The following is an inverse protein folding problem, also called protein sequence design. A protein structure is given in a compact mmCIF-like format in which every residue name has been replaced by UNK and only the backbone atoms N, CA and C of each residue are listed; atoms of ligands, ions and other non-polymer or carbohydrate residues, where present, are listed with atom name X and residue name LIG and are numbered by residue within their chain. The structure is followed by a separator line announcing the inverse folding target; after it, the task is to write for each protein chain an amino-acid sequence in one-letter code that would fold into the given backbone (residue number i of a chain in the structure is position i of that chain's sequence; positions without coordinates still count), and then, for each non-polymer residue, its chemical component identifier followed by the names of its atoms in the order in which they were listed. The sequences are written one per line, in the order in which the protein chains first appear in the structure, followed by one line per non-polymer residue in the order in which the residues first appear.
data_IF_919524179208
#
_entry.id   IF_919524179208
#
_cell.length_a   1.000
_cell.length_b   1.000
_cell.length_c   1.000
_cell.angle_alpha   90.00
_cell.angle_beta   90.00
_cell.angle_gamma   90.00
#
_symmetry.space_group_name_H-M   'P 1'
#
loop_
_entity.id
_entity.type
_entity.pdbx_description
1 polymer ?
#
# COMPACT_ATOMS: atom_id res chain seq x y z
N UNK A 1 -21.10 1.34 20.43
CA UNK A 1 -21.62 2.22 19.16
C UNK A 1 -21.47 3.62 20.18
N UNK A 2 -20.46 4.30 20.05
CA UNK A 2 -20.46 5.65 20.90
C UNK A 2 -21.09 6.67 19.27
N UNK A 3 -21.58 7.17 19.27
CA UNK A 3 -22.57 8.15 18.75
C UNK A 3 -22.05 9.62 19.62
N UNK A 4 -20.30 10.17 19.35
CA UNK A 4 -19.90 11.35 19.59
C UNK A 4 -20.34 12.36 18.39
N UNK A 5 -21.42 13.42 18.74
CA UNK A 5 -21.20 14.35 17.81
C UNK A 5 -20.40 14.71 17.51
N UNK A 6 -20.04 15.07 16.19
CA UNK A 6 -18.17 15.31 15.71
C UNK A 6 -18.75 16.65 14.87
N UNK A 7 -19.17 17.44 15.84
CA UNK A 7 -18.82 18.89 16.25
C UNK A 7 -17.77 19.42 16.97
N UNK A 8 -16.86 20.06 16.17
CA UNK A 8 -15.25 20.51 16.84
C UNK A 8 -14.11 19.08 16.70
N UNK A 9 -14.78 18.29 15.87
CA UNK A 9 -13.72 17.01 15.44
C UNK A 9 -12.46 17.44 14.80
N UNK A 10 -10.95 17.28 14.86
CA UNK A 10 -10.21 17.65 13.62
C UNK A 10 -10.07 16.05 12.95
N UNK A 11 -10.16 16.27 11.51
CA UNK A 11 -9.76 14.98 10.59
C UNK A 11 -9.22 15.41 9.85
N UNK A 12 -8.09 14.57 9.01
CA UNK A 12 -7.73 14.63 7.94
C UNK A 12 -8.38 13.90 6.28
N UNK A 13 -8.67 14.63 5.41
CA UNK A 13 -9.05 13.57 4.84
C UNK A 13 -8.14 12.72 3.79
N UNK A 14 -8.13 11.56 4.15
CA UNK A 14 -8.02 10.53 3.38
C UNK A 14 -8.39 10.00 2.03
N UNK A 15 -7.26 9.86 1.12
CA UNK A 15 -7.42 9.04 -0.13
C UNK A 15 -6.69 8.01 0.11
N UNK A 16 -6.89 6.90 -0.36
CA UNK A 16 -6.32 5.82 -0.74
C UNK A 16 -6.57 5.35 -2.33
N UNK A 17 -6.31 5.47 -3.05
CA UNK A 17 -6.26 5.11 -4.52
C UNK A 17 -5.41 3.91 -5.44
N UNK A 18 -5.98 3.29 -6.17
CA UNK A 18 -5.52 1.92 -6.78
C UNK A 18 -6.27 2.23 -7.63
N UNK A 19 -5.50 0.72 -8.34
CA UNK A 19 -6.08 0.89 -9.91
C UNK A 19 -7.30 0.11 -9.99
N UNK A 20 -8.09 -0.36 -9.33
CA UNK A 20 -9.27 -1.07 -9.63
C UNK A 20 -10.46 0.16 -8.83
N UNK A 21 -9.94 0.56 -7.88
CA UNK A 21 -11.22 1.04 -6.24
C UNK A 21 -10.07 2.60 -5.92
N UNK A 22 -11.41 3.25 -5.20
CA UNK A 22 -10.93 4.42 -4.53
C UNK A 22 -11.39 4.36 -3.72
N UNK A 23 -10.57 4.21 -2.87
CA UNK A 23 -11.36 4.75 -1.30
C UNK A 23 -10.56 5.94 -0.61
N UNK A 24 -11.16 6.32 0.44
CA UNK A 24 -11.26 7.58 0.65
C UNK A 24 -12.19 8.09 2.05
N UNK A 25 -11.81 8.72 3.12
CA UNK A 25 -12.29 8.42 4.62
C UNK A 25 -11.97 9.96 5.29
N UNK A 26 -12.93 9.91 6.53
CA UNK A 26 -12.09 10.99 7.68
C UNK A 26 -11.99 10.76 8.74
N UNK A 27 -10.17 10.24 8.74
CA UNK A 27 -9.71 10.41 9.91
C UNK A 27 -8.70 11.23 10.89
N UNK A 28 -9.26 10.79 12.10
CA UNK A 28 -8.76 11.50 13.42
C UNK A 28 -7.02 11.46 13.67
N UNK A 29 -6.32 11.95 14.32
CA UNK A 29 -5.02 12.04 14.38
C UNK A 29 -4.36 10.86 15.32
N UNK A 30 -5.74 10.29 15.64
CA UNK A 30 -5.32 8.69 16.46
C UNK A 30 -4.96 7.41 15.49
N UNK A 31 -6.05 7.92 14.37
CA UNK A 31 -5.63 7.09 12.78
C UNK A 31 -7.08 6.44 13.32
N UNK A 32 -8.22 6.63 14.19
CA UNK A 32 -9.52 6.46 13.79
C UNK A 32 -10.49 7.32 12.73
N UNK A 33 -11.20 6.08 12.21
CA UNK A 33 -11.46 6.11 10.82
C UNK A 33 -12.85 6.41 11.25
N UNK A 34 -13.42 7.73 10.98
CA UNK A 34 -14.73 8.26 11.50
C UNK A 34 -16.03 7.88 10.33
N UNK A 35 -15.48 7.93 9.14
CA UNK A 35 -16.56 7.64 8.27
C UNK A 35 -15.33 7.24 6.76
N UNK A 36 -15.67 5.88 6.03
CA UNK A 36 -14.94 5.55 4.62
C UNK A 36 -15.91 5.65 3.79
N UNK A 37 -15.96 5.77 2.23
CA UNK A 37 -16.07 5.30 1.55
C UNK A 37 -15.05 4.86 0.38
N UNK A 38 -16.18 3.75 -0.55
CA UNK A 38 -15.46 3.05 -1.65
C UNK A 38 -16.21 3.32 -2.90
N UNK A 39 -15.96 3.29 -4.18
CA UNK A 39 -15.79 3.20 -5.07
C UNK A 39 -14.86 2.65 -6.16
N UNK A 40 -15.78 2.19 -7.13
CA UNK A 40 -14.25 1.61 -8.25
C UNK A 40 -13.79 3.03 -9.44
N UNK A 41 -12.50 2.62 -9.53
CA UNK A 41 -11.65 3.48 -10.18
C UNK A 41 -12.42 4.26 -11.68
N UNK A 42 -12.18 4.88 -11.76
CA UNK A 42 -13.18 5.96 -13.54
C UNK A 42 -12.25 5.23 -14.39
N UNK A 43 -12.79 4.30 -15.57
CA UNK A 43 -12.43 3.77 -16.43
C UNK A 43 -12.83 4.42 -17.83
N UNK A 44 -12.13 5.69 -18.46
CA UNK A 44 -12.64 6.09 -19.59
C UNK A 44 -11.14 6.29 -20.17
N UNK A 45 -10.50 5.37 -20.61
CA UNK A 45 -9.82 5.20 -21.57
C UNK A 45 -8.09 5.45 -20.86
N UNK A 46 -8.26 4.99 -20.06
CA UNK A 46 -7.29 4.72 -18.84
C UNK A 46 -7.89 4.59 -16.94
N UNK A 47 -7.17 4.67 -16.22
CA UNK A 47 -7.15 4.66 -14.78
C UNK A 47 -7.32 5.64 -14.77
N UNK A 48 -8.45 6.26 -14.08
CA UNK A 48 -9.06 7.74 -13.17
C UNK A 48 -8.02 9.10 -14.11
N UNK A 49 -8.39 8.79 -15.35
CA UNK A 49 -7.83 10.12 -16.32
C UNK A 49 -8.21 11.41 -15.85
N UNK A 50 -6.57 11.94 -15.78
CA UNK A 50 -6.66 13.64 -15.14
C UNK A 50 -7.41 13.61 -13.63
N UNK A 51 -7.03 12.42 -13.01
CA UNK A 51 -7.60 12.39 -11.16
C UNK A 51 -9.19 12.76 -11.26
N UNK A 52 -9.80 12.42 -12.17
CA UNK A 52 -11.12 12.77 -11.93
C UNK A 52 -11.92 12.27 -10.74
N UNK A 53 -11.81 10.78 -10.62
CA UNK A 53 -12.42 10.44 -9.10
C UNK A 53 -12.11 10.65 -8.23
N UNK A 54 -10.54 10.39 -7.78
CA UNK A 54 -9.59 11.04 -7.23
C UNK A 54 -10.45 12.16 -6.33
N UNK A 55 -10.49 13.59 -7.45
CA UNK A 55 -11.41 14.56 -6.98
C UNK A 55 -12.38 14.77 -6.61
N UNK A 56 -13.10 13.71 -7.13
CA UNK A 56 -15.10 13.92 -6.97
C UNK A 56 -14.79 13.12 -5.51
N UNK A 57 -14.05 12.46 -4.80
CA UNK A 57 -13.69 11.61 -4.19
C UNK A 57 -13.80 12.86 -2.73
N UNK A 58 -12.17 13.13 -2.69
CA UNK A 58 -11.45 14.39 -1.87
C UNK A 58 -12.66 15.79 -1.60
N UNK A 59 -13.29 15.87 -2.84
CA UNK A 59 -14.84 17.13 -2.68
C UNK A 59 -15.59 16.76 -1.96
N UNK A 60 -16.12 15.59 -1.97
CA UNK A 60 -17.42 14.95 -1.50
C UNK A 60 -16.89 14.99 -0.22
N UNK A 61 -15.86 14.53 0.38
CA UNK A 61 -15.41 14.22 1.69
C UNK A 61 -14.85 15.37 2.60
N UNK A 62 -14.48 16.63 1.63
CA UNK A 62 -14.33 17.60 2.34
C UNK A 62 -15.83 18.18 2.72
N UNK A 63 -17.21 17.90 1.75
CA UNK A 63 -18.41 18.72 1.96
C UNK A 63 -18.82 18.00 3.23
N UNK A 64 -18.50 16.78 3.44
CA UNK A 64 -19.00 15.63 4.55
C UNK A 64 -18.27 16.19 5.74
N UNK A 65 -17.20 16.57 5.66
CA UNK A 65 -16.30 17.30 7.02
C UNK A 65 -16.82 18.38 7.55
N UNK A 66 -17.53 19.80 6.43
CA UNK A 66 -18.00 20.61 6.87
C UNK A 66 -19.60 20.11 7.92
N UNK A 67 -20.32 19.17 6.73
CA UNK A 67 -21.81 18.57 7.36
C UNK A 67 -21.86 18.34 8.76
N UNK A 68 -20.57 17.71 9.00
CA UNK A 68 -20.30 16.75 10.48
C UNK A 68 -19.87 18.43 11.39
N UNK A 69 -19.88 19.82 11.06
CA UNK A 69 -18.93 20.36 12.04
C UNK A 69 -17.07 20.11 12.14
N UNK A 70 -16.92 19.29 11.45
CA UNK A 70 -15.22 19.61 11.77
C UNK A 70 -14.29 19.77 10.39
N UNK A 71 -13.36 20.31 11.92
CA UNK A 71 -12.08 20.76 11.51
C UNK A 71 -11.17 20.00 10.22
N UNK A 72 -11.29 20.29 8.71
CA UNK A 72 -9.89 19.05 7.84
C UNK A 72 -8.72 20.12 7.90
N UNK A 73 -7.46 18.86 8.79
CA UNK A 73 -6.51 19.86 8.76
C UNK A 73 -5.52 19.57 7.69
N UNK A 74 -6.39 18.83 6.68
CA UNK A 74 -5.07 18.62 5.40
C UNK A 74 -6.05 17.69 5.06
N UNK A 75 -5.29 17.28 3.50
CA UNK A 75 -5.54 15.91 2.38
C UNK A 75 -4.08 15.18 2.62
N UNK A 76 -4.37 14.18 2.73
CA UNK A 76 -3.53 12.73 2.31
C UNK A 76 -3.51 11.80 1.64
N UNK A 77 -3.11 11.86 0.95
CA UNK A 77 -3.40 10.32 -0.21
C UNK A 77 -1.92 9.61 -0.76
N UNK A 78 -2.99 8.30 -0.92
CA UNK A 78 -1.88 7.29 -1.64
C UNK A 78 -1.87 6.81 -2.75
N UNK A 79 -1.24 6.66 -3.75
CA UNK A 79 -1.23 6.57 -4.65
C UNK A 79 -0.14 5.10 -5.29
N UNK A 80 -0.94 4.47 -6.17
CA UNK A 80 -0.01 3.22 -6.27
C UNK A 80 1.03 3.48 -7.80
N UNK A 81 2.11 4.30 -6.92
CA UNK A 81 3.11 5.37 -8.02
C UNK A 81 4.12 5.54 -7.27
N UNK A 82 5.45 5.61 -8.34
CA UNK A 82 6.43 6.38 -7.36
C UNK A 82 6.16 7.13 -7.28
N UNK A 83 6.73 8.00 -5.51
CA UNK A 83 6.80 9.55 -5.46
C UNK A 83 7.98 9.28 -4.52
N UNK A 84 8.22 10.72 -5.40
CA UNK A 84 9.69 11.44 -4.80
C UNK A 84 9.33 12.13 -2.92
N UNK A 85 10.70 11.93 -2.59
CA UNK A 85 10.86 12.71 -1.23
C UNK A 85 10.08 14.26 -1.47
N UNK A 86 9.92 14.67 -2.50
CA UNK A 86 9.04 16.24 -2.51
C UNK A 86 7.06 15.72 -2.75
N UNK A 87 6.71 14.97 -2.63
CA UNK A 87 5.22 14.48 -2.62
C UNK A 87 4.88 14.65 -4.13
N UNK A 88 5.82 14.23 -4.90
CA UNK A 88 5.27 14.69 -6.72
C UNK A 88 5.49 12.99 -7.10
N UNK A 89 4.66 12.46 -7.64
CA UNK A 89 4.21 11.60 -8.48
C UNK A 89 5.40 11.40 -9.46
N UNK A 90 6.24 9.98 -10.18
CA UNK A 90 7.45 10.34 -10.96
C UNK A 90 7.01 9.07 -12.05
N UNK A 91 5.99 8.11 -12.00
CA UNK A 91 5.66 6.73 -12.52
C UNK A 91 4.05 7.38 -13.11
N UNK A 92 3.92 6.87 -14.19
CA UNK A 92 2.44 6.31 -14.53
C UNK A 92 2.35 5.06 -14.90
N UNK A 93 2.14 3.92 -14.46
CA UNK A 93 2.34 2.62 -14.04
C UNK A 93 1.00 2.33 -13.67
N UNK A 94 0.25 2.45 -13.09
CA UNK A 94 -1.33 2.48 -12.48
C UNK A 94 -2.05 3.53 -13.32
N UNK A 95 -2.04 4.85 -12.63
CA UNK A 95 -2.83 6.15 -13.19
C UNK A 95 -2.49 6.74 -13.69
N UNK A 96 -3.65 7.44 -14.53
CA UNK A 96 -3.47 8.48 -15.50
C UNK A 96 -3.36 9.42 -15.34
N UNK A 97 -2.50 10.40 -14.72
CA UNK A 97 -2.64 11.77 -14.23
C UNK A 97 -1.54 12.44 -15.34
N UNK A 98 -2.42 13.78 -15.56
CA UNK A 98 -1.52 14.83 -16.53
C UNK A 98 -1.07 16.04 -15.74
N UNK A 99 -1.78 16.70 -14.39
CA UNK A 99 -1.50 16.90 -13.54
C UNK A 99 -0.45 16.89 -12.12
N UNK A 100 -0.33 16.76 -11.11
CA UNK A 100 0.15 16.88 -9.79
C UNK A 100 -1.01 16.98 -8.57
N UNK A 101 -0.97 15.37 -8.17
CA UNK A 101 -2.46 15.74 -7.39
C UNK A 101 -2.30 16.85 -6.12
N UNK A 102 -1.14 17.17 -5.96
CA UNK A 102 -0.87 18.40 -4.92
C UNK A 102 -1.54 19.25 -5.23
N UNK A 103 -0.95 19.85 -6.21
CA UNK A 103 -1.90 20.97 -7.14
C UNK A 103 -3.35 21.15 -7.19
N UNK A 104 -3.94 19.79 -8.20
CA UNK A 104 -5.25 19.85 -8.11
C UNK A 104 -5.96 20.04 -6.47
N UNK A 105 -5.52 19.00 -5.33
CA UNK A 105 -6.19 19.13 -4.11
C UNK A 105 -6.33 19.83 -3.56
N UNK A 106 -4.69 21.03 -3.27
CA UNK A 106 -4.78 21.89 -2.49
C UNK A 106 -6.05 23.19 -2.71
N UNK A 107 -6.73 23.71 -3.67
CA UNK A 107 -8.10 24.59 -3.46
C UNK A 107 -8.64 23.97 -2.59
N UNK A 108 -9.37 22.34 -2.08
CA UNK A 108 -10.14 21.99 -1.49
C UNK A 108 -9.76 22.34 0.12
N UNK A 109 -8.54 22.45 0.51
CA UNK A 109 -8.10 22.91 1.45
C UNK A 109 -7.33 23.99 1.63
N UNK A 110 -7.48 25.20 1.42
CA UNK A 110 -6.77 26.49 1.26
C UNK A 110 -5.86 26.48 2.70
N UNK A 111 -4.66 26.65 3.08
CA UNK A 111 -3.56 26.64 4.01
C UNK A 111 -3.52 25.81 4.63
N UNK A 112 -4.29 24.65 4.18
CA UNK A 112 -3.54 23.42 5.06
C UNK A 112 -3.01 22.40 3.58
N UNK A 113 -1.93 21.56 4.23
CA UNK A 113 -1.18 20.59 4.18
C UNK A 113 -1.94 19.31 2.73
N UNK A 114 -1.53 19.60 1.70
CA UNK A 114 -1.50 18.57 0.99
C UNK A 114 -0.51 17.33 1.09
N UNK A 115 -0.46 15.94 1.06
CA UNK A 115 0.50 15.09 1.27
C UNK A 115 -0.11 14.11 0.30
N UNK A 116 1.31 13.65 -0.58
CA UNK A 116 0.88 12.90 -1.80
C UNK A 116 2.31 11.93 -1.42
N UNK A 117 1.99 10.38 -1.43
CA UNK A 117 2.63 9.66 -0.82
C UNK A 117 2.43 8.10 -1.78
N UNK A 118 3.28 7.32 -1.55
CA UNK A 118 3.09 6.10 -2.39
C UNK A 118 1.70 5.00 -1.40
N UNK A 119 0.91 4.43 -1.71
CA UNK A 119 -0.18 3.68 -1.39
C UNK A 119 0.91 2.38 -0.40
N UNK A 120 1.85 1.85 -0.83
CA UNK A 120 2.57 0.96 0.35
C UNK A 120 3.06 1.36 1.58
N UNK A 121 3.69 2.94 1.09
CA UNK A 121 4.28 3.71 2.21
C UNK A 121 3.19 4.26 3.46
N UNK A 122 2.06 4.71 2.72
CA UNK A 122 0.72 4.83 3.35
C UNK A 122 0.57 3.69 4.43
N UNK A 123 0.66 2.48 3.54
CA UNK A 123 0.11 1.36 5.06
C UNK A 123 1.22 0.77 5.36
N UNK A 124 2.57 1.24 5.45
CA UNK A 124 3.83 1.20 5.88
C UNK A 124 3.60 2.15 7.48
N UNK A 125 3.49 3.22 6.65
CA UNK A 125 3.02 4.25 8.09
C UNK A 125 2.09 3.92 9.25
N UNK A 126 1.23 3.65 8.60
CA UNK A 126 0.01 3.10 9.62
C UNK A 126 0.27 1.98 10.52
N UNK A 127 1.05 0.95 10.01
CA UNK A 127 1.27 0.00 10.57
C UNK A 127 2.88 0.49 11.80
N UNK A 128 3.32 1.06 11.37
CA UNK A 128 4.46 1.61 12.31
C UNK A 128 3.13 2.53 13.23
N UNK A 129 2.72 3.27 13.14
CA UNK A 129 1.66 4.03 14.06
C UNK A 129 1.38 3.26 15.38
N UNK A 130 0.04 2.37 14.90
CA UNK A 130 -1.38 2.13 14.83
C UNK A 130 -1.39 0.78 15.10
N UNK A 131 -0.43 -0.33 14.06
CA UNK A 131 -0.67 -2.00 14.05
C UNK A 131 0.92 -2.36 14.05
N UNK A 132 1.05 -3.62 13.55
CA UNK A 132 1.87 -4.93 13.70
C UNK A 132 3.44 -4.16 14.11
N UNK A 133 3.48 -3.21 13.50
CA UNK A 133 4.86 -2.55 13.01
C UNK A 133 5.32 -1.39 14.34
N UNK A 134 4.00 -1.10 15.64
CA UNK A 134 4.41 -0.17 16.41
C UNK A 134 5.55 -0.59 17.51
N UNK A 135 6.01 0.20 17.88
CA UNK A 135 7.61 -0.16 18.62
C UNK A 135 8.40 -1.20 18.86
N UNK A 136 8.39 -1.39 17.02
CA UNK A 136 9.64 -1.58 15.85
C UNK A 136 10.74 -0.77 15.90
N UNK A 137 11.72 -0.94 16.06
CA UNK A 137 12.88 0.43 15.67
C UNK A 137 13.07 -0.02 14.18
N UNK A 138 12.98 -0.74 13.69
CA UNK A 138 12.63 -0.90 11.80
C UNK A 138 11.80 -2.44 11.38
N UNK A 139 11.38 -2.55 10.32
CA UNK A 139 10.44 -3.54 9.94
C UNK A 139 10.42 -2.96 8.33
N UNK A 140 10.08 -3.68 7.23
CA UNK A 140 10.46 -4.19 6.16
C UNK A 140 8.86 -4.69 6.12
N UNK A 141 8.06 -3.73 5.59
CA UNK A 141 6.15 -4.13 5.37
C UNK A 141 6.53 -4.64 3.75
N UNK A 142 5.37 -5.42 3.67
CA UNK A 142 5.46 -5.74 2.35
C UNK A 142 3.92 -5.92 1.87
N UNK A 143 2.70 -5.43 1.00
CA UNK A 143 1.98 -5.64 0.48
C UNK A 143 1.89 -6.50 -0.65
N UNK A 144 1.18 -7.55 -0.19
CA UNK A 144 0.78 -8.78 -1.24
C UNK A 144 -0.52 -8.67 -1.74
N UNK A 145 -1.09 -8.21 -2.64
CA UNK A 145 -2.54 -7.81 -3.24
C UNK A 145 -2.84 -7.96 -4.28
N UNK A 146 -3.45 -7.38 -5.27
CA UNK A 146 -3.44 -7.30 -6.64
C UNK A 146 -1.76 -7.50 -7.51
N UNK A 147 -0.94 -6.14 -7.04
CA UNK A 147 0.09 -5.86 -7.10
C UNK A 147 0.95 -6.47 -5.71
N UNK A 148 2.52 -6.54 -5.93
CA UNK A 148 3.05 -6.67 -4.88
C UNK A 148 4.48 -5.30 -4.77
N UNK A 149 4.06 -4.79 -3.48
CA UNK A 149 5.07 -3.86 -3.38
C UNK A 149 5.62 -4.16 -1.93
N UNK A 150 6.91 -2.93 -1.54
CA UNK A 150 7.46 -2.77 -0.20
C UNK A 150 7.97 -1.90 0.09
N UNK A 151 7.72 -1.28 1.70
CA UNK A 151 8.45 -0.03 2.37
C UNK A 151 8.99 -0.56 3.32
N UNK A 152 10.26 0.41 3.94
CA UNK A 152 11.02 0.45 4.83
C UNK A 152 10.68 1.03 5.72
N UNK A 153 10.42 0.65 6.88
CA UNK A 153 10.64 1.65 8.22
C UNK A 153 11.56 1.50 9.14
N UNK A 154 12.32 2.85 9.42
CA UNK A 154 13.28 2.67 10.34
C UNK A 154 13.13 3.95 11.41
N UNK A 155 12.96 4.05 12.40
CA UNK A 155 12.73 4.48 13.62
C UNK A 155 11.40 5.29 13.33
N UNK A 156 10.04 4.73 13.06
CA UNK A 156 8.63 5.11 12.71
C UNK A 156 8.99 6.06 11.70
N UNK A 157 9.92 6.33 10.88
CA UNK A 157 10.03 6.70 9.83
C UNK A 157 9.93 5.85 8.58
N UNK A 158 9.00 6.01 7.65
CA UNK A 158 9.10 6.00 5.93
C UNK A 158 10.18 6.24 5.03
N UNK A 159 11.31 4.76 4.95
CA UNK A 159 12.49 5.51 3.36
C UNK A 159 11.68 5.26 2.18
N UNK A 160 11.71 6.56 1.74
CA UNK A 160 11.59 6.63 0.11
C UNK A 160 12.92 6.07 -0.46
N UNK A 161 14.22 6.37 0.42
CA UNK A 161 15.32 6.35 -0.85
C UNK A 161 15.37 7.90 -1.42
N UNK A 162 16.39 8.05 -2.45
CA UNK A 162 17.01 8.99 -2.67
C UNK A 162 16.09 9.57 -3.89
N UNK A 163 15.28 8.82 -4.99
CA UNK A 163 14.22 8.92 -5.98
C UNK A 163 12.84 8.70 -5.89
N UNK A 164 12.51 8.09 -4.58
CA UNK A 164 11.08 7.86 -4.14
C UNK A 164 11.01 6.25 -4.63
N UNK A 165 11.86 5.56 -5.17
CA UNK A 165 11.74 4.62 -5.65
C UNK A 165 12.65 3.47 -4.89
N UNK A 166 12.49 3.40 -3.87
CA UNK A 166 12.96 2.20 -2.31
C UNK A 166 11.61 1.79 -2.30
N UNK A 167 11.75 0.19 -1.87
CA UNK A 167 12.06 -0.44 -2.17
C UNK A 167 11.22 -1.49 -3.14
N UNK A 168 12.00 -1.19 -4.89
CA UNK A 168 11.24 -2.16 -5.85
C UNK A 168 10.69 -3.86 -6.02
N UNK A 169 10.28 -4.03 -4.66
CA UNK A 169 10.80 -5.96 -4.22
C UNK A 169 10.34 -6.45 -5.99
N UNK A 170 8.66 -5.65 -5.89
CA UNK A 170 8.02 -6.36 -7.34
C UNK A 170 8.64 -6.64 -8.53
N UNK A 171 9.73 -5.70 -8.82
CA UNK A 171 10.86 -5.82 -10.14
C UNK A 171 11.81 -6.81 -10.11
N UNK A 172 12.04 -7.37 -8.78
CA UNK A 172 13.38 -8.31 -8.56
C UNK A 172 12.65 -9.59 -9.31
N UNK A 173 13.77 -10.29 -10.54
CA UNK A 173 13.94 -10.89 -10.78
C UNK A 173 13.79 -12.22 -10.43
N UNK A 174 12.53 -13.38 -10.81
CA UNK A 174 12.48 -14.64 -9.95
C UNK A 174 13.62 -15.55 -10.33
N UNK A 175 14.14 -15.39 -11.88
CA UNK A 175 15.05 -16.41 -12.77
C UNK A 175 15.73 -15.24 -13.37
N UNK A 176 16.81 -15.67 -13.37
CA UNK A 176 18.04 -14.46 -13.81
C UNK A 176 17.77 -14.63 -15.24
N UNK A 177 17.52 -13.35 -16.03
CA UNK A 177 17.21 -13.42 -17.36
C UNK A 177 16.06 -13.75 -18.13
N UNK A 178 14.89 -14.10 -17.31
CA UNK A 178 13.26 -14.11 -17.40
C UNK A 178 12.47 -13.64 -16.48
N UNK A 179 11.27 -12.76 -17.79
CA UNK A 179 10.47 -12.47 -17.15
C UNK A 179 9.83 -13.77 -16.87
N UNK A 180 8.67 -13.60 -15.20
CA UNK A 180 8.52 -12.47 -15.07
C UNK A 180 9.14 -11.93 -13.82
N UNK A 181 9.01 -10.55 -13.24
CA UNK A 181 9.64 -10.06 -12.37
C UNK A 181 9.20 -10.62 -11.40
N UNK A 182 9.50 -10.50 -9.71
CA UNK A 182 8.51 -11.04 -8.71
C UNK A 182 7.05 -10.67 -8.71
N UNK A 183 6.72 -9.49 -8.79
CA UNK A 183 5.75 -9.25 -8.61
C UNK A 183 4.49 -9.41 -10.14
N UNK A 184 4.75 -10.01 -11.12
CA UNK A 184 4.33 -10.82 -12.62
C UNK A 184 4.29 -12.44 -11.87
N UNK A 185 5.21 -12.67 -10.83
CA UNK A 185 4.98 -13.96 -10.24
C UNK A 185 3.94 -14.57 -9.05
N UNK A 186 4.05 -13.46 -8.24
CA UNK A 186 3.94 -13.94 -6.82
C UNK A 186 2.62 -12.74 -6.68
N UNK A 187 2.39 -11.71 -7.16
CA UNK A 187 0.88 -10.71 -6.83
C UNK A 187 -0.11 -11.69 -7.10
N UNK A 188 -1.06 -10.85 -6.89
CA UNK A 188 -2.53 -11.45 -7.00
C UNK A 188 -3.06 -11.72 -8.35
N UNK A 189 -2.25 -10.54 -9.27
CA UNK A 189 -2.44 -10.93 -10.99
C UNK A 189 -1.48 -11.44 -11.65
N UNK A 190 -0.19 -11.66 -11.01
CA UNK A 190 0.82 -12.70 -11.57
C UNK A 190 0.21 -14.34 -11.21
N UNK A 191 -0.36 -14.67 -10.17
CA UNK A 191 -0.94 -15.42 -9.90
C UNK A 191 -1.75 -16.24 -10.51
N UNK A 192 -2.63 -15.34 -10.85
CA UNK A 192 -4.28 -15.28 -11.63
C UNK A 192 -3.64 -15.31 -13.24
N UNK A 193 -2.76 -14.74 -13.69
CA UNK A 193 -2.20 -15.02 -15.01
C UNK A 193 -1.38 -16.11 -15.42
N UNK A 194 -0.51 -16.81 -14.73
CA UNK A 194 0.12 -17.76 -14.25
C UNK A 194 -1.18 -18.97 -14.35
N UNK A 195 -1.59 -18.93 -13.50
CA UNK A 195 -2.89 -20.29 -13.48
C UNK A 195 -3.89 -20.54 -14.65
N UNK A 196 -3.80 -19.00 -15.40
CA UNK A 196 -4.72 -18.80 -16.63
C UNK A 196 -4.10 -19.68 -18.02
N UNK A 197 -2.52 -19.12 -17.90
CA UNK A 197 -1.33 -19.78 -18.59
C UNK A 197 -1.50 -21.42 -18.66
N UNK A 198 -1.21 -21.82 -17.65
CA UNK A 198 -1.15 -23.15 -17.27
C UNK A 198 -2.46 -23.81 -17.53
N UNK A 199 -3.45 -23.56 -17.47
CA UNK A 199 -4.63 -23.95 -17.44
C UNK A 199 -5.50 -24.24 -18.72
N UNK A 200 -5.49 -22.50 -19.30
CA UNK A 200 -6.31 -22.11 -20.31
C UNK A 200 -7.97 -21.93 -20.03
N UNK A 201 -7.76 -22.18 -17.83
CA UNK A 201 -9.04 -21.48 -18.14
C UNK A 201 -8.62 -20.00 -17.46
N UNK A 202 -9.33 -19.01 -17.97
CA UNK A 202 -9.86 -17.75 -17.06
C UNK A 202 -10.01 -17.51 -15.70
N UNK A 203 -9.05 -17.01 -14.81
CA UNK A 203 -9.92 -16.29 -13.65
C UNK A 203 -9.39 -14.43 -13.47
N UNK A 204 -10.23 -14.20 -12.53
CA UNK A 204 -10.23 -12.87 -12.18
C UNK A 204 -9.96 -12.94 -10.95
N UNK A 205 -8.57 -12.71 -10.73
CA UNK A 205 -7.67 -12.77 -9.44
C UNK A 205 -7.27 -13.85 -8.94
N UNK A 206 -6.06 -13.72 -7.52
CA UNK A 206 -5.94 -14.93 -6.74
C UNK A 206 -6.72 -15.35 -5.66
N UNK A 207 -8.00 -14.73 -5.45
CA UNK A 207 -9.06 -14.89 -4.73
C UNK A 207 -9.46 -16.83 -5.46
N UNK A 208 -9.62 -16.76 -6.86
CA UNK A 208 -10.45 -17.23 -7.42
C UNK A 208 -9.45 -18.34 -7.59
N UNK A 209 -8.02 -18.76 -7.41
CA UNK A 209 -6.87 -19.71 -7.86
C UNK A 209 -6.98 -19.71 -6.57
N UNK A 210 -7.01 -19.75 -5.16
CA UNK A 210 -7.07 -19.98 -4.02
C UNK A 210 -8.23 -20.52 -3.35
N UNK A 211 -9.16 -20.66 -4.14
CA UNK A 211 -10.46 -21.33 -4.07
C UNK A 211 -10.55 -22.85 -5.20
N UNK A 212 -9.68 -22.83 -5.49
CA UNK A 212 -9.39 -24.30 -7.15
C UNK A 212 -8.37 -24.91 -5.80
N UNK A 213 -7.59 -24.38 -5.52
CA UNK A 213 -6.55 -24.93 -4.64
C UNK A 213 -7.10 -25.55 -3.26
N UNK A 214 -8.09 -24.88 -2.59
CA UNK A 214 -8.52 -25.41 -1.39
C UNK A 214 -9.72 -26.34 -1.74
N UNK A 215 -10.45 -26.56 -3.38
CA UNK A 215 -10.89 -27.56 -3.74
C UNK A 215 -10.27 -28.76 -4.56
N UNK A 216 -8.92 -29.07 -4.35
CA UNK A 216 -7.93 -29.85 -4.46
C UNK A 216 -7.32 -29.59 -5.99
N UNK A 217 -7.53 -28.53 -6.90
CA UNK A 217 -6.96 -28.54 -7.71
C UNK A 217 -5.87 -28.20 -8.03
N UNK A 218 -4.89 -29.04 -7.91
CA UNK A 218 -3.15 -29.78 -8.19
C UNK A 218 -2.39 -28.18 -9.00
N UNK A 219 -2.80 -27.78 -10.34
CA UNK A 219 -2.22 -26.39 -10.78
C UNK A 219 -2.25 -25.00 -9.96
N UNK A 220 -3.31 -25.04 -9.28
CA UNK A 220 -3.67 -24.16 -8.10
C UNK A 220 -2.87 -24.17 -7.55
N UNK A 221 -2.68 -24.94 -6.69
CA UNK A 221 -1.66 -25.45 -5.49
C UNK A 221 -0.09 -25.29 -5.90
N UNK A 222 0.54 -25.74 -6.82
CA UNK A 222 1.57 -25.45 -7.77
C UNK A 222 1.69 -23.88 -8.10
N UNK A 223 1.11 -23.22 -8.26
CA UNK A 223 1.21 -21.45 -8.98
C UNK A 223 1.23 -20.86 -7.83
N UNK A 224 0.23 -21.46 -6.46
CA UNK A 224 0.19 -20.63 -5.17
C UNK A 224 1.95 -20.92 -4.27
N UNK A 225 1.77 -22.13 -4.39
CA UNK A 225 3.43 -22.96 -3.63
C UNK A 225 4.47 -22.38 -4.34
N UNK A 226 4.66 -22.14 -5.48
CA UNK A 226 5.99 -21.47 -5.83
C UNK A 226 6.09 -20.02 -6.14
N UNK A 227 4.97 -19.32 -6.19
CA UNK A 227 4.49 -17.82 -6.02
C UNK A 227 5.43 -17.69 -4.42
N UNK A 228 4.64 -18.38 -3.19
CA UNK A 228 5.10 -18.32 -2.23
C UNK A 228 6.34 -18.51 -1.96
N UNK A 229 7.24 -19.67 -2.88
CA UNK A 229 8.05 -19.83 -2.34
C UNK A 229 9.17 -18.70 -3.11
N UNK A 230 9.03 -18.49 -4.26
CA UNK A 230 10.04 -16.93 -4.41
C UNK A 230 9.72 -15.52 -3.56
N UNK A 231 8.33 -15.56 -3.30
CA UNK A 231 8.35 -14.55 -2.02
C UNK A 231 9.19 -14.42 -0.60
N UNK A 232 9.23 -15.68 -0.80
CA UNK A 232 9.93 -16.27 1.01
C UNK A 232 11.38 -16.06 0.38
N UNK A 233 11.97 -16.92 -0.41
CA UNK A 233 13.35 -16.29 -0.89
C UNK A 233 13.29 -14.68 -1.19
N UNK A 234 13.04 -14.21 -1.72
CA UNK A 234 12.67 -12.30 -2.26
C UNK A 234 13.15 -11.77 -0.70
N UNK A 235 12.12 -12.15 0.56
CA UNK A 235 12.19 -11.95 1.77
C UNK A 235 13.32 -12.19 2.30
N UNK A 236 13.67 -12.72 2.13
CA UNK A 236 15.18 -13.42 3.41
C UNK A 236 16.39 -12.36 2.25
N UNK A 237 16.36 -12.54 0.79
CA UNK A 237 17.53 -11.34 0.28
C UNK A 237 17.29 -10.24 1.24
N UNK A 238 16.08 -9.22 1.02
CA UNK A 238 15.64 -7.80 1.42
C UNK A 238 16.04 -8.09 3.46
N UNK A 239 16.12 -9.33 3.89
CA UNK A 239 16.90 -9.34 5.68
C UNK A 239 17.88 -9.33 5.14
N UNK A 240 18.99 -9.88 4.38
CA UNK A 240 20.73 -9.96 4.19
C UNK A 240 20.40 -8.18 4.28
N UNK A 241 19.76 -7.42 3.22
CA UNK A 241 19.72 -6.49 2.61
C UNK A 241 19.69 -5.05 3.97
N UNK A 242 18.46 -5.60 4.85
CA UNK A 242 18.27 -4.46 5.50
C UNK A 242 18.11 -4.44 7.07
N UNK A 243 18.50 -5.64 7.53
CA UNK A 243 18.38 -6.54 8.96
C UNK A 243 17.21 -5.59 9.56
N UNK A 244 16.15 -5.78 9.21
CA UNK A 244 14.90 -5.08 10.09
C UNK A 244 15.04 -5.91 11.23
N UNK A 245 14.26 -5.37 11.90
CA UNK A 245 13.63 -6.11 13.31
C UNK A 245 12.49 -7.02 13.34
N UNK A 246 11.70 -6.59 12.32
CA UNK A 246 10.66 -7.67 11.63
C UNK A 246 10.50 -7.54 10.48
N UNK A 247 9.54 -8.37 9.29
CA UNK A 247 8.70 -8.23 8.64
C UNK A 247 7.20 -8.05 8.46
N UNK A 248 6.40 -7.24 8.19
CA UNK A 248 4.87 -7.07 8.22
C UNK A 248 4.75 -7.31 6.89
N UNK A 249 3.58 -8.26 6.60
CA UNK A 249 2.39 -8.97 5.70
C UNK A 249 1.39 -8.55 5.32
N UNK A 250 0.66 -7.25 5.12
CA UNK A 250 -0.20 -6.62 4.65
C UNK A 250 -0.49 -7.39 3.14
N UNK A 251 -1.56 -6.32 2.64
CA UNK A 251 -2.38 -6.58 1.37
C UNK A 251 -3.38 -7.99 1.56
N UNK A 252 -4.26 -8.06 1.08
CA UNK A 252 -5.84 -9.00 0.21
C UNK A 252 -4.87 -10.45 0.14
N UNK A 253 -3.84 -10.61 -0.22
CA UNK A 253 -3.35 -11.57 -0.05
C UNK A 253 -2.63 -12.69 0.76
N UNK A 254 -1.85 -11.40 1.41
CA UNK A 254 -0.56 -11.53 2.36
C UNK A 254 -1.05 -12.14 3.40
N UNK A 255 -2.66 -11.16 3.65
CA UNK A 255 -2.91 -11.68 4.69
C UNK A 255 -3.83 -12.86 5.39
N UNK A 256 -4.64 -13.05 3.99
CA UNK A 256 -4.97 -14.26 3.83
C UNK A 256 -4.85 -16.24 4.64
N UNK A 257 -3.39 -15.81 4.47
CA UNK A 257 -3.16 -17.31 5.27
C UNK A 257 -3.08 -18.24 3.89
N UNK A 258 -2.87 -19.75 4.86
CA UNK A 258 -2.99 -20.99 3.44
C UNK A 258 -1.65 -21.02 2.90
N UNK A 259 -1.55 -21.72 1.74
CA UNK A 259 -0.43 -22.48 0.83
C UNK A 259 0.69 -21.24 0.68
N UNK A 260 0.18 -20.48 0.26
CA UNK A 260 1.13 -19.11 -0.42
C UNK A 260 1.63 -18.61 1.12
N UNK A 261 1.27 -18.33 1.97
CA UNK A 261 1.69 -18.01 3.29
C UNK A 261 2.57 -19.08 3.99
N UNK A 262 1.81 -20.10 3.84
CA UNK A 262 3.06 -21.45 4.11
C UNK A 262 4.48 -21.50 3.66
N UNK A 263 4.20 -21.62 2.21
CA UNK A 263 5.22 -21.68 1.18
C UNK A 263 5.99 -20.65 1.03
N UNK A 264 5.81 -19.21 1.50
CA UNK A 264 6.37 -18.10 1.65
C UNK A 264 7.48 -18.32 3.23
N UNK A 265 6.44 -18.43 3.99
CA UNK A 265 7.32 -19.15 5.87
C UNK A 265 8.47 -20.01 5.54
N UNK A 266 7.96 -21.00 4.90
CA UNK A 266 8.98 -22.33 4.31
C UNK A 266 10.26 -21.92 3.88
N UNK A 267 10.09 -21.17 2.76
CA UNK A 267 11.43 -20.75 2.02
C UNK A 267 12.10 -19.44 2.83
N UNK A 268 11.19 -18.36 3.11
CA UNK A 268 11.96 -17.56 3.84
C UNK A 268 13.03 -18.28 5.41
N UNK A 269 12.21 -19.13 5.96
CA UNK A 269 13.01 -19.74 6.94
C UNK A 269 14.35 -20.75 6.50
N UNK A 270 14.15 -21.10 5.59
CA UNK A 270 15.63 -22.27 5.09
C UNK A 270 16.55 -21.22 4.34
N UNK A 271 16.16 -19.95 3.51
CA UNK A 271 17.08 -19.23 3.21
C UNK A 271 17.86 -17.82 4.16
N UNK A 272 16.67 -16.99 4.54
CA UNK A 272 16.91 -16.02 5.81
C UNK A 272 18.16 -16.51 6.50
N UNK A 273 19.22 -15.33 7.16
CA UNK A 273 20.02 -15.29 7.33
C UNK A 273 20.14 -16.11 8.85
N UNK A 274 21.12 -17.13 9.30
CA UNK A 274 20.62 -18.08 10.37
C UNK A 274 20.68 -17.56 12.09
N UNK A 275 21.63 -16.07 12.13
CA UNK A 275 21.95 -15.17 13.30
C UNK A 275 20.60 -14.24 13.68
N UNK A 276 20.35 -14.01 12.72
CA UNK A 276 19.24 -12.58 12.71
C UNK A 276 17.62 -13.24 11.40
N UNK A 277 17.18 -13.97 12.32
CA UNK A 277 15.71 -14.58 11.57
C UNK A 277 14.60 -13.50 12.29
N UNK A 278 14.36 -12.53 11.67
CA UNK A 278 13.44 -11.39 11.86
C UNK A 278 12.24 -11.76 11.78
N UNK A 279 10.90 -12.01 13.04
CA UNK A 279 9.68 -12.84 12.58
C UNK A 279 9.01 -11.96 11.80
N UNK A 280 8.32 -13.11 10.71
CA UNK A 280 7.64 -12.40 9.96
C UNK A 280 5.83 -12.51 10.39
N UNK A 281 5.42 -11.00 10.90
CA UNK A 281 4.11 -10.79 11.64
C UNK A 281 3.28 -10.37 9.97
N UNK A 282 1.70 -10.34 10.55
CA UNK A 282 0.55 -10.21 9.92
C UNK A 282 0.40 -8.77 10.17
N UNK A 283 -0.04 -7.75 9.21
CA UNK A 283 -0.45 -6.45 9.00
C UNK A 283 -1.75 -6.53 9.86
N UNK A 284 -2.53 -5.53 10.62
CA UNK A 284 -3.15 -5.77 11.85
C UNK A 284 -4.26 -4.95 10.93
N UNK A 285 -4.06 -3.75 10.55
CA UNK A 285 -4.79 -2.94 10.08
C UNK A 285 -5.81 -3.21 8.54
N UNK A 286 -5.40 -4.00 8.03
CA UNK A 286 -6.32 -4.82 6.99
C UNK A 286 -6.24 -3.75 5.97
N UNK A 287 -7.74 -3.89 4.97
CA UNK A 287 -7.78 -2.86 3.88
C UNK A 287 -7.85 -0.91 4.31
N UNK A 288 -8.03 -1.03 5.45
CA UNK A 288 -7.73 0.69 6.00
C UNK A 288 -6.39 0.85 5.68
N UNK A 289 -5.70 -0.11 6.01
CA UNK A 289 -3.76 0.69 5.92
C UNK A 289 -3.60 1.66 5.35
N UNK A 290 -3.81 1.59 3.85
CA UNK A 290 -3.57 2.56 3.12
C UNK A 290 -4.28 3.80 3.50
N UNK A 291 -5.55 3.79 4.03
CA UNK A 291 -6.59 4.99 4.31
C UNK A 291 -5.98 5.90 5.21
N UNK A 292 -5.19 5.12 6.57
CA UNK A 292 -5.14 5.56 7.93
C UNK A 292 -3.50 6.00 7.39
N UNK A 293 -2.68 5.39 6.62
CA UNK A 293 -1.61 5.88 6.87
C UNK A 293 -1.55 7.45 5.58
N UNK A 294 -2.76 7.31 4.92
CA UNK A 294 -2.49 8.58 4.06
C UNK A 294 -2.76 9.68 5.08
N UNK A 295 -3.82 9.33 6.37
CA UNK A 295 -4.35 10.42 6.97
C UNK A 295 -3.01 11.08 7.69
N UNK A 296 -2.60 9.85 7.91
CA UNK A 296 -1.16 9.69 9.12
C UNK A 296 -0.29 10.90 8.83
N UNK A 297 0.37 10.64 7.34
CA UNK A 297 0.95 11.92 6.37
C UNK A 297 0.81 13.28 6.50
N UNK A 298 -0.71 13.52 6.83
CA UNK A 298 -0.80 14.79 6.87
C UNK A 298 -1.43 15.32 8.09
N UNK A 299 -1.10 14.38 9.06
CA UNK A 299 -1.36 15.08 10.19
C UNK A 299 0.60 15.42 10.87
N UNK A 300 1.37 14.47 10.40
CA UNK A 300 2.46 14.39 10.75
C UNK A 300 3.24 15.59 10.07
N UNK A 301 2.40 16.03 8.68
CA UNK A 301 3.26 17.14 8.00
C UNK A 301 3.27 18.05 8.83
N UNK A 302 4.47 19.14 8.86
CA UNK A 302 4.81 20.65 10.10
C UNK A 302 3.74 21.67 8.64
N UNK A 303 2.35 21.93 9.67
CA UNK A 303 1.90 22.83 9.00
C UNK A 303 2.94 23.97 8.92
N UNK A 304 2.95 24.69 7.63
CA UNK A 304 4.07 25.45 7.41
C UNK A 304 5.58 25.42 7.27
N UNK A 305 6.04 23.79 6.90
CA UNK A 305 7.06 23.67 6.65
C UNK A 305 7.63 24.10 4.85
N UNK A 306 8.21 25.61 4.98
CA UNK A 306 8.33 25.81 3.28
C UNK A 306 9.58 25.24 3.30
N UNK A 307 9.50 24.74 1.65
CA UNK A 307 10.78 23.67 1.82
C UNK A 307 11.87 24.91 1.73
N UNK A 308 12.88 24.35 2.63
CA UNK A 308 14.22 25.11 2.42
C UNK A 308 15.18 23.66 2.29
N UNK A 309 15.08 23.22 1.32
CA UNK A 309 16.32 21.84 0.64
C UNK A 309 17.12 22.97 -0.23
N UNK A 310 18.05 24.12 0.32
CA UNK A 310 19.23 24.26 -0.05
C UNK A 310 19.53 22.89 -0.33
N UNK A 311 20.47 22.40 -1.45
CA UNK A 311 21.26 21.79 -1.84
C UNK A 311 22.62 22.11 -2.10
N UNK A 312 23.29 22.25 -0.95
CA UNK A 312 24.71 22.78 -0.87
C UNK A 312 25.73 21.25 -1.84
#
# INVERSE_FOLDING_TARGET
MRTGSGAGARVAVALDIGGTTLSGGLVTEDGAVLCATERPAVRDGGCDPGLRGTMALARELTVRAQDMGAEVVGIGAGFPEYVSGAGALTSREVIDWDEQPAGLLAPLVPGRPVVVESDVRCGALAEARTGSGQGLGSFLYVSVGTGLSAAFVQEGRVWAGQRGEALGLGTWPVHTGLPPDLEGYASGSGIAARYSALTGSEVTGARAVVARAQAGDAAASDVLGTAGGALGTALAWAVALLDPAAIVVGGGLGTAGGLLDESMRTAYAAHAPRRSRPPVRRAELGPLSGLTGAALAAWEHPAGARETHRIA
#
